data_IF_782375380679
#
_entry.id   IF_782375380679
#
_cell.length_a   1.000
_cell.length_b   1.000
_cell.length_c   1.000
_cell.angle_alpha   90.00
_cell.angle_beta   90.00
_cell.angle_gamma   90.00
#
_symmetry.space_group_name_H-M   'P 1'
#
loop_
_entity.id
_entity.type
_entity.pdbx_description
1 polymer ?
#
# COMPACT_ATOMS: atom_id res chain seq x y z
N UNK A 1 24.44 -18.99 -14.43
CA UNK A 1 24.22 -18.16 -12.99
C UNK A 1 24.05 -19.50 -12.15
N UNK A 2 25.25 -19.23 -10.62
CA UNK A 2 24.94 -19.79 -10.02
C UNK A 2 23.54 -20.17 -9.46
N UNK A 3 22.86 -20.99 -9.02
CA UNK A 3 21.38 -21.08 -8.26
C UNK A 3 21.47 -20.42 -6.80
N UNK A 4 23.04 -20.86 -5.87
CA UNK A 4 23.59 -20.77 -5.01
C UNK A 4 23.97 -19.14 -4.57
N UNK A 5 24.05 -17.85 -5.58
CA UNK A 5 23.86 -16.84 -5.14
C UNK A 5 22.80 -16.28 -4.96
N UNK A 6 21.45 -16.32 -5.84
CA UNK A 6 20.16 -15.94 -5.66
C UNK A 6 19.59 -16.58 -4.39
N UNK A 7 19.85 -18.01 -3.78
CA UNK A 7 19.12 -18.15 -2.94
C UNK A 7 19.99 -17.76 -1.62
N UNK A 8 20.76 -17.57 -1.88
CA UNK A 8 21.84 -16.96 -0.46
C UNK A 8 21.98 -15.00 -0.19
N UNK A 9 21.85 -14.52 -1.15
CA UNK A 9 22.10 -12.59 -1.07
C UNK A 9 20.70 -12.41 -0.14
N UNK A 10 19.89 -12.66 0.28
CA UNK A 10 18.96 -12.24 1.08
C UNK A 10 19.47 -12.61 2.37
N UNK A 11 19.55 -13.97 2.78
CA UNK A 11 20.11 -14.52 4.27
C UNK A 11 21.48 -13.76 4.24
N UNK A 12 22.27 -13.64 3.80
CA UNK A 12 23.59 -12.51 3.86
C UNK A 12 23.26 -11.14 4.18
N UNK A 13 22.49 -10.70 3.30
CA UNK A 13 21.71 -9.19 4.20
C UNK A 13 21.26 -9.52 5.13
N UNK A 14 20.11 -10.22 5.36
CA UNK A 14 19.60 -10.49 7.17
C UNK A 14 20.96 -10.83 7.98
N UNK A 15 22.00 -11.56 8.12
CA UNK A 15 22.54 -11.85 8.95
C UNK A 15 24.00 -10.76 8.90
N UNK A 16 23.97 -10.00 7.72
CA UNK A 16 25.01 -8.42 8.16
C UNK A 16 24.16 -8.10 9.12
N UNK A 17 22.49 -7.39 8.89
CA UNK A 17 22.63 -6.85 9.93
C UNK A 17 22.19 -7.16 11.49
N UNK A 18 22.26 -8.67 11.62
CA UNK A 18 22.70 -9.29 12.73
C UNK A 18 23.67 -8.68 13.47
N UNK A 19 24.37 -9.14 12.60
CA UNK A 19 26.30 -8.73 13.15
C UNK A 19 26.08 -7.38 13.05
N UNK A 20 25.60 -6.58 12.87
CA UNK A 20 25.98 -5.19 12.76
C UNK A 20 27.14 -4.74 12.16
N UNK A 21 27.01 -5.27 10.89
CA UNK A 21 28.30 -5.30 9.94
C UNK A 21 28.27 -3.84 9.32
N UNK A 22 29.73 -3.22 9.61
CA UNK A 22 29.72 -1.42 9.53
C UNK A 22 29.66 -1.37 8.03
N UNK A 23 29.98 -1.92 7.14
CA UNK A 23 29.59 -1.83 5.88
C UNK A 23 28.42 -1.60 5.24
N UNK A 24 27.54 -2.03 5.82
CA UNK A 24 25.76 -2.19 5.43
C UNK A 24 25.61 -0.97 4.61
N UNK A 25 26.05 0.44 5.41
CA UNK A 25 25.74 1.66 4.64
C UNK A 25 26.14 1.64 2.94
N UNK A 26 27.84 1.32 2.87
CA UNK A 26 28.35 1.02 1.64
C UNK A 26 27.86 0.22 0.72
N UNK A 27 27.46 -1.33 1.07
CA UNK A 27 26.60 -1.84 0.45
C UNK A 27 25.27 -1.14 -0.11
N UNK A 28 24.27 -0.69 1.11
CA UNK A 28 23.05 -0.01 0.08
C UNK A 28 23.43 1.02 -0.63
N UNK A 29 24.29 1.60 -0.71
CA UNK A 29 24.66 2.26 -1.57
C UNK A 29 24.94 1.77 -3.32
N UNK A 30 26.01 0.52 -3.07
CA UNK A 30 25.92 -0.43 -4.30
C UNK A 30 24.78 -0.36 -5.09
N UNK A 31 23.87 -1.35 -3.99
CA UNK A 31 22.85 -2.01 -3.84
C UNK A 31 21.27 -0.75 -5.24
N UNK A 32 21.44 0.07 -4.69
CA UNK A 32 20.56 1.32 -4.90
C UNK A 32 21.48 1.49 -6.53
N UNK A 33 22.56 1.85 -6.17
CA UNK A 33 23.16 2.31 -7.98
C UNK A 33 23.24 1.40 -9.10
N UNK A 34 23.33 0.15 -8.59
CA UNK A 34 22.95 -0.98 -9.80
C UNK A 34 21.74 -1.10 -10.12
N UNK A 35 20.63 -0.94 -8.93
CA UNK A 35 19.20 -1.07 -9.16
C UNK A 35 19.44 0.11 -10.51
N UNK A 36 19.57 0.84 -10.38
CA UNK A 36 18.94 2.13 -11.21
C UNK A 36 20.02 2.82 -12.30
N UNK A 37 20.80 1.36 -12.43
CA UNK A 37 21.59 1.68 -13.51
C UNK A 37 21.76 0.04 -14.22
N UNK A 38 20.75 -1.25 -13.64
CA UNK A 38 20.98 -2.18 -14.30
C UNK A 38 20.95 -2.32 -15.78
N UNK A 39 20.05 -1.54 -16.19
CA UNK A 39 19.02 -1.40 -17.95
C UNK A 39 19.64 0.42 -18.20
N UNK A 40 19.92 0.45 -19.80
CA UNK A 40 19.99 1.20 -20.72
C UNK A 40 18.60 2.12 -20.68
N UNK A 41 19.50 2.90 -19.86
CA UNK A 41 17.87 4.61 -20.41
C UNK A 41 17.21 4.28 -22.03
N UNK A 42 16.28 3.93 -22.31
CA UNK A 42 15.75 3.98 -24.06
C UNK A 42 16.05 2.43 -24.58
N UNK A 43 16.84 1.69 -24.12
CA UNK A 43 16.74 0.22 -25.13
C UNK A 43 16.30 -0.73 -23.87
N UNK A 44 16.48 -0.70 -22.36
CA UNK A 44 15.78 -1.09 -21.62
C UNK A 44 16.91 -2.59 -21.91
N UNK A 45 18.14 -2.53 -22.15
CA UNK A 45 19.04 -3.24 -22.59
C UNK A 45 19.80 -3.50 -20.80
N UNK A 46 20.18 -4.98 -20.30
CA UNK A 46 20.83 -4.94 -19.33
C UNK A 46 22.53 -4.90 -19.48
N UNK A 47 22.64 -4.00 -18.83
CA UNK A 47 24.48 -3.42 -18.43
C UNK A 47 25.08 -4.30 -17.66
N UNK A 48 25.86 -4.66 -18.57
CA UNK A 48 27.32 -5.38 -17.50
C UNK A 48 27.31 -4.72 -16.34
N UNK A 49 28.01 -5.47 -15.29
CA UNK A 49 28.37 -4.85 -13.90
C UNK A 49 29.98 -3.95 -14.13
N UNK A 50 30.63 -4.34 -15.37
CA UNK A 50 31.59 -3.49 -15.30
C UNK A 50 31.62 -2.22 -16.03
N UNK A 51 30.66 -1.83 -17.23
CA UNK A 51 30.11 -0.99 -17.29
C UNK A 51 29.39 -0.24 -16.75
N UNK A 52 28.24 -0.35 -15.35
CA UNK A 52 27.73 0.03 -14.60
C UNK A 52 29.38 0.67 -13.51
N UNK A 53 30.15 -0.01 -12.92
CA UNK A 53 30.88 0.39 -12.06
C UNK A 53 31.65 1.92 -13.12
N UNK A 54 31.69 2.08 -13.95
CA UNK A 54 32.24 3.08 -14.76
C UNK A 54 31.48 4.51 -15.20
N UNK A 55 30.39 4.05 -15.35
CA UNK A 55 29.06 5.11 -16.04
C UNK A 55 29.21 6.95 -15.61
N UNK A 56 29.93 7.06 -14.22
CA UNK A 56 30.45 8.10 -13.76
C UNK A 56 31.60 8.20 -13.26
N UNK A 57 32.86 7.56 -13.66
CA UNK A 57 33.78 7.78 -12.87
C UNK A 57 33.31 5.85 -12.05
N UNK A 58 34.27 5.73 -11.13
CA UNK A 58 34.22 4.59 -10.28
C UNK A 58 33.40 4.21 -8.95
N UNK A 59 32.29 3.61 -9.48
CA UNK A 59 31.01 4.11 -8.23
C UNK A 59 31.16 3.37 -7.27
N UNK A 60 32.11 2.70 -6.86
CA UNK A 60 32.38 2.04 -5.76
C UNK A 60 34.22 1.47 -5.90
N UNK A 61 34.54 1.28 -4.53
CA UNK A 61 36.34 0.67 -4.21
C UNK A 61 36.45 -0.58 -4.98
N UNK A 62 37.25 -0.93 -5.67
CA UNK A 62 37.70 -2.80 -5.42
C UNK A 62 37.66 -3.75 -4.78
N UNK A 63 37.49 -3.64 -3.23
CA UNK A 63 37.56 -4.10 -2.01
C UNK A 63 35.93 -4.65 -2.26
N UNK A 64 34.97 -3.90 -2.67
CA UNK A 64 33.51 -4.51 -2.79
C UNK A 64 33.21 -5.08 -4.25
N UNK A 65 33.67 -5.76 -4.79
CA UNK A 65 33.71 -6.22 -6.19
C UNK A 65 32.66 -7.62 -6.05
N UNK A 66 33.36 -8.41 -4.91
CA UNK A 66 32.52 -9.50 -4.79
C UNK A 66 31.35 -9.82 -4.33
N UNK A 67 31.10 -8.23 -3.50
CA UNK A 67 29.18 -7.75 -2.88
C UNK A 67 28.73 -7.40 -4.04
N UNK A 68 29.09 -6.67 -4.87
CA UNK A 68 28.64 -5.89 -5.77
C UNK A 68 27.93 -7.18 -6.93
N UNK A 69 29.23 -7.73 -6.91
CA UNK A 69 29.09 -9.01 -8.42
C UNK A 69 27.62 -9.66 -7.99
N UNK A 70 27.57 -10.09 -6.28
CA UNK A 70 26.27 -10.55 -6.25
C UNK A 70 25.14 -9.86 -6.00
N UNK A 71 25.03 -8.88 -5.23
CA UNK A 71 24.11 -7.63 -5.88
C UNK A 71 23.83 -7.82 -7.26
N UNK A 72 24.27 -7.53 -7.98
CA UNK A 72 24.37 -7.71 -9.53
C UNK A 72 23.64 -8.70 -10.34
N UNK A 73 24.02 -9.70 -9.59
CA UNK A 73 23.33 -11.18 -10.45
C UNK A 73 22.06 -11.40 -9.62
N UNK A 74 21.47 -11.09 -8.07
CA UNK A 74 20.83 -10.28 -7.58
C UNK A 74 19.21 -10.07 -8.16
N UNK A 75 19.59 -8.14 -8.57
CA UNK A 75 19.05 -7.59 -9.39
C UNK A 75 18.69 -8.19 -10.77
N UNK A 76 19.53 -8.37 -11.18
CA UNK A 76 19.41 -8.47 -12.59
C UNK A 76 18.81 -9.74 -13.18
N UNK A 77 18.27 -10.74 -11.89
CA UNK A 77 17.22 -11.92 -11.88
C UNK A 77 16.37 -11.32 -12.02
N UNK A 78 16.09 -10.12 -10.88
CA UNK A 78 14.57 -9.20 -10.58
C UNK A 78 13.99 -8.77 -12.03
N UNK A 79 15.14 -7.58 -12.42
CA UNK A 79 14.78 -7.28 -13.31
C UNK A 79 14.33 -8.06 -14.89
N UNK A 80 15.48 -9.35 -15.30
CA UNK A 80 14.89 -9.81 -16.31
C UNK A 80 13.31 -10.88 -15.89
N UNK A 81 12.81 -10.84 -14.56
CA UNK A 81 11.41 -11.34 -14.53
C UNK A 81 10.33 -10.12 -14.50
N UNK A 82 10.77 -8.89 -14.33
CA UNK A 82 9.99 -7.79 -14.56
C UNK A 82 9.33 -7.58 -13.10
N UNK A 83 10.11 -8.19 -12.26
CA UNK A 83 10.50 -8.09 -10.41
C UNK A 83 11.00 -7.11 -9.75
N UNK A 84 11.67 -6.37 -10.02
CA UNK A 84 12.83 -5.10 -9.61
C UNK A 84 12.31 -4.73 -8.14
N UNK A 85 10.88 -4.37 -8.60
CA UNK A 85 10.13 -3.62 -7.07
C UNK A 85 10.07 -4.42 -6.03
N UNK A 86 9.65 -5.74 -6.38
CA UNK A 86 9.75 -6.99 -5.21
C UNK A 86 10.92 -7.48 -4.91
N UNK A 87 12.16 -7.71 -5.25
CA UNK A 87 13.54 -8.01 -5.21
C UNK A 87 14.48 -6.50 -3.57
N UNK A 88 13.90 -5.30 -4.16
CA UNK A 88 14.52 -4.30 -3.52
C UNK A 88 13.19 -4.60 -2.28
N UNK A 89 12.14 -4.70 -2.06
CA UNK A 89 11.19 -4.26 -0.97
C UNK A 89 11.42 -5.63 -0.25
N UNK A 90 12.02 -7.16 -0.98
CA UNK A 90 12.70 -8.27 -0.03
C UNK A 90 13.80 -7.85 0.67
N UNK A 91 14.66 -6.86 0.60
CA UNK A 91 15.65 -6.69 0.82
C UNK A 91 16.04 -5.24 1.80
N UNK A 92 14.62 -4.45 1.72
CA UNK A 92 14.69 -3.54 2.19
C UNK A 92 14.81 -2.94 3.97
N UNK A 93 14.35 -3.78 4.51
CA UNK A 93 14.41 -4.46 5.45
C UNK A 93 16.36 -3.93 6.11
N UNK A 94 16.89 -4.36 5.46
CA UNK A 94 18.46 -4.43 6.22
C UNK A 94 19.32 -2.81 5.37
N UNK A 95 18.54 -2.03 4.88
CA UNK A 95 18.63 -1.22 5.23
C UNK A 95 19.12 0.11 6.61
N UNK A 96 20.29 0.47 7.07
CA UNK A 96 20.61 0.96 8.16
C UNK A 96 19.43 2.35 8.13
N UNK A 97 19.11 2.63 9.73
CA UNK A 97 18.56 3.76 9.64
C UNK A 97 17.03 4.20 8.98
N UNK A 98 16.48 2.58 7.94
CA UNK A 98 15.55 2.97 6.89
C UNK A 98 13.98 3.16 7.65
N UNK A 99 13.70 2.58 9.12
CA UNK A 99 12.68 3.08 9.56
C UNK A 99 13.10 4.29 10.21
N UNK A 100 14.09 4.98 10.73
CA UNK A 100 13.81 6.27 11.27
C UNK A 100 13.60 7.15 9.94
N UNK A 101 14.29 7.08 9.14
CA UNK A 101 14.37 7.70 7.68
C UNK A 101 12.93 7.58 7.14
N UNK A 102 12.07 6.38 7.11
CA UNK A 102 10.95 6.63 6.21
C UNK A 102 9.84 6.84 7.09
N UNK A 103 10.09 7.49 8.44
CA UNK A 103 8.94 7.99 9.29
C UNK A 103 9.26 9.40 9.61
N UNK A 104 10.21 9.63 9.43
CA UNK A 104 11.10 11.26 9.87
C UNK A 104 9.96 12.36 9.02
N UNK A 105 9.90 13.29 10.44
CA UNK A 105 8.77 14.57 9.95
C UNK A 105 7.28 13.92 9.62
N UNK A 106 7.01 12.70 9.84
CA UNK A 106 5.30 12.32 9.61
C UNK A 106 4.70 12.84 11.19
N UNK A 107 3.63 13.11 10.93
CA UNK A 107 2.88 13.74 12.09
C UNK A 107 2.31 12.14 12.77
N UNK A 108 2.04 12.20 14.28
CA UNK A 108 1.71 10.93 14.92
C UNK A 108 0.38 10.60 14.30
N UNK A 109 -0.72 11.38 14.22
CA UNK A 109 -1.93 11.11 13.25
C UNK A 109 -1.96 10.35 11.97
N UNK A 110 -0.60 10.03 11.06
CA UNK A 110 -0.28 10.21 9.82
C UNK A 110 0.27 8.64 10.15
N UNK A 111 1.11 8.28 11.25
CA UNK A 111 1.73 6.95 11.84
C UNK A 111 0.56 6.07 12.08
N UNK A 112 -1.06 6.50 12.35
CA UNK A 112 -1.89 5.62 13.22
C UNK A 112 -3.09 5.09 12.24
N UNK A 113 -3.35 3.88 12.10
CA UNK A 113 -4.88 3.12 11.72
C UNK A 113 -5.72 3.43 12.82
N UNK A 114 -5.66 4.21 13.78
CA UNK A 114 -6.17 4.32 14.64
C UNK A 114 -7.07 5.36 14.53
N UNK A 115 -8.54 5.27 14.31
CA UNK A 115 -9.45 6.17 13.89
C UNK A 115 -9.50 7.49 15.20
N UNK A 116 -8.83 7.77 16.07
CA UNK A 116 -9.16 9.04 17.41
C UNK A 116 -7.86 9.70 17.65
N UNK A 117 -6.60 9.48 16.88
CA UNK A 117 -5.28 10.62 16.92
C UNK A 117 -5.77 12.06 16.23
N UNK A 118 -6.31 13.03 17.71
CA UNK A 118 -6.67 14.43 16.49
C UNK A 118 -5.59 15.03 16.00
N UNK A 119 -5.97 15.36 15.02
CA UNK A 119 -4.87 16.22 14.10
C UNK A 119 -4.24 17.18 14.94
N UNK A 120 -3.04 17.25 14.81
CA UNK A 120 -2.08 18.29 15.25
C UNK A 120 -2.48 19.62 15.21
N UNK A 121 -2.46 20.56 15.71
CA UNK A 121 -2.85 22.32 15.72
C UNK A 121 -1.77 22.75 15.10
N UNK A 122 -0.77 22.32 14.87
CA UNK A 122 0.64 23.20 14.45
C UNK A 122 0.83 23.29 12.50
N UNK A 123 0.98 24.54 12.40
CA UNK A 123 1.09 25.09 11.11
C UNK A 123 2.38 23.80 10.65
N UNK A 124 2.09 22.95 9.47
CA UNK A 124 3.14 22.24 8.81
C UNK A 124 3.72 22.87 7.83
N UNK A 125 5.04 23.26 7.90
CA UNK A 125 5.91 23.54 6.93
C UNK A 125 5.86 22.44 5.39
N UNK A 126 5.67 23.30 4.34
CA UNK A 126 4.63 22.06 2.92
C UNK A 126 6.36 22.38 2.11
N UNK A 127 7.56 22.99 2.80
CA UNK A 127 8.96 23.06 2.04
C UNK A 127 8.91 21.87 1.63
N UNK A 128 9.25 21.42 0.39
CA UNK A 128 9.61 19.83 -0.11
C UNK A 128 10.90 19.68 -0.62
N UNK A 129 11.44 19.20 0.55
CA UNK A 129 13.06 18.39 0.44
C UNK A 129 12.65 16.97 -0.51
N UNK A 130 13.63 17.19 -1.67
CA UNK A 130 13.86 15.52 -2.17
C UNK A 130 14.38 14.70 -1.68
N UNK A 131 14.30 13.90 -0.05
CA UNK A 131 14.89 13.23 0.69
C UNK A 131 15.01 11.90 -0.37
N UNK A 132 14.04 11.17 -0.98
CA UNK A 132 14.37 10.07 -2.24
C UNK A 132 14.58 10.60 -3.19
N UNK A 133 15.73 10.05 -3.56
CA UNK A 133 16.40 10.84 -5.03
C UNK A 133 16.04 9.35 -6.14
N UNK A 134 15.67 8.31 -5.69
CA UNK A 134 15.88 7.24 -6.92
C UNK A 134 14.78 6.24 -6.39
N UNK A 135 14.33 5.81 -7.12
CA UNK A 135 13.12 4.51 -7.46
C UNK A 135 13.41 3.49 -6.27
N UNK A 136 14.59 3.18 -6.50
CA UNK A 136 14.91 2.06 -5.04
C UNK A 136 14.84 3.05 -4.16
N UNK A 137 15.05 3.71 -3.62
CA UNK A 137 14.69 4.19 -1.94
C UNK A 137 13.67 4.74 -1.86
N UNK A 138 12.76 4.81 -3.41
CA UNK A 138 11.37 4.91 -2.85
C UNK A 138 10.29 3.36 -2.69
N UNK A 139 10.99 2.84 -3.02
CA UNK A 139 10.37 1.10 -3.31
C UNK A 139 11.37 0.40 -1.83
N UNK A 140 11.66 1.11 -1.10
CA UNK A 140 12.47 0.50 -0.02
C UNK A 140 11.77 1.23 1.50
N UNK A 141 11.23 2.67 0.78
CA UNK A 141 10.50 3.64 2.23
C UNK A 141 8.88 3.16 1.74
N UNK A 142 8.48 2.49 0.78
CA UNK A 142 7.14 2.10 0.60
C UNK A 142 6.82 1.03 1.25
N UNK A 143 8.12 -0.28 1.29
CA UNK A 143 7.83 -1.32 2.13
C UNK A 143 7.57 -1.04 3.63
N UNK A 144 8.83 -0.34 4.22
CA UNK A 144 8.70 0.11 6.06
C UNK A 144 7.46 0.87 6.10
N UNK A 145 7.17 1.52 5.42
CA UNK A 145 5.80 2.44 5.90
C UNK A 145 4.43 1.47 5.80
N UNK A 146 4.66 0.40 4.75
CA UNK A 146 3.18 -0.28 4.37
C UNK A 146 3.13 -1.78 5.62
N UNK A 147 4.29 -1.97 6.29
CA UNK A 147 4.91 -2.69 7.17
C UNK A 147 4.56 -2.60 8.44
N UNK A 148 4.73 -1.04 8.75
CA UNK A 148 4.36 -0.08 9.83
C UNK A 148 3.23 -0.36 10.53
N UNK A 149 2.15 -0.70 9.46
CA UNK A 149 0.75 -0.80 9.95
C UNK A 149 0.34 -2.74 9.98
N UNK A 150 1.43 -3.39 10.44
CA UNK A 150 0.95 -4.79 9.98
C UNK A 150 1.29 -5.15 11.72
N UNK A 151 0.37 -6.01 12.25
CA UNK A 151 0.22 -6.54 13.80
C UNK A 151 0.37 -7.82 13.43
N UNK A 152 0.81 -8.15 14.66
CA UNK A 152 1.38 -9.31 15.46
C UNK A 152 -0.07 -10.53 15.49
N UNK A 153 -0.50 -11.38 14.55
CA UNK A 153 -1.61 -12.00 15.03
C UNK A 153 -1.25 -13.51 15.87
N UNK A 154 -2.19 -13.87 16.97
CA UNK A 154 -2.00 -15.16 17.59
C UNK A 154 -1.99 -15.74 16.43
N UNK A 155 -1.39 -17.42 16.43
CA UNK A 155 -1.13 -18.07 15.34
C UNK A 155 -2.23 -19.11 15.28
N UNK A 156 -3.35 -19.50 16.45
CA UNK A 156 -4.35 -19.85 16.43
C UNK A 156 -5.30 -19.31 15.23
N UNK A 157 -5.71 -17.71 15.34
CA UNK A 157 -6.30 -17.05 13.74
C UNK A 157 -5.90 -17.28 12.74
N UNK A 158 -4.50 -17.90 12.64
CA UNK A 158 -3.85 -18.48 11.33
C UNK A 158 -4.30 -19.85 10.79
N UNK A 159 -4.69 -20.26 11.69
CA UNK A 159 -4.73 -21.83 11.45
C UNK A 159 -5.31 -22.29 10.32
N UNK A 160 -6.36 -21.85 10.06
CA UNK A 160 -7.63 -21.85 8.74
C UNK A 160 -7.21 -21.07 7.94
N UNK A 161 -6.26 -20.53 7.80
CA UNK A 161 -5.55 -19.85 6.42
C UNK A 161 -5.39 -20.97 5.08
N UNK A 162 -6.01 -20.74 4.23
CA UNK A 162 -6.00 -22.01 3.41
C UNK A 162 -5.02 -22.07 2.36
N UNK A 163 -4.02 -22.94 2.54
CA UNK A 163 -2.73 -22.96 1.82
C UNK A 163 -2.92 -24.34 0.53
N UNK A 164 -3.68 -24.83 0.82
CA UNK A 164 -3.50 -25.89 -0.85
C UNK A 164 -4.42 -25.38 -2.02
N UNK A 165 -3.80 -25.23 -2.92
CA UNK A 165 -4.77 -24.62 -4.49
C UNK A 165 -6.50 -25.36 -4.23
N UNK A 166 -6.57 -27.04 -3.90
CA UNK A 166 -7.81 -26.92 -3.65
C UNK A 166 -8.98 -26.31 -2.86
N UNK A 167 -8.12 -26.02 -1.69
CA UNK A 167 -9.08 -25.10 -0.72
C UNK A 167 -9.32 -23.40 -1.11
N UNK A 168 -8.40 -23.01 -1.62
CA UNK A 168 -8.15 -22.05 -2.22
C UNK A 168 -9.32 -21.52 -3.34
N UNK A 169 -9.22 -22.88 -4.28
CA UNK A 169 -10.31 -22.85 -5.39
C UNK A 169 -11.69 -22.77 -5.02
N UNK A 170 -11.83 -23.91 -3.82
CA UNK A 170 -12.89 -23.63 -3.43
C UNK A 170 -13.66 -22.33 -2.62
N UNK A 171 -13.07 -21.30 -1.79
CA UNK A 171 -13.25 -20.29 -1.41
C UNK A 171 -13.43 -18.96 -2.56
N UNK A 172 -12.18 -18.94 -4.01
CA UNK A 172 -12.57 -18.04 -5.13
C UNK A 172 -14.04 -18.54 -5.84
N UNK A 173 -14.23 -20.12 -5.60
CA UNK A 173 -15.83 -20.33 -6.40
C UNK A 173 -16.84 -19.67 -5.67
N UNK A 174 -17.01 -19.39 -4.45
CA UNK A 174 -17.73 -19.40 -3.80
C UNK A 174 -17.54 -17.70 -3.56
N UNK A 175 -16.74 -17.10 -3.86
CA UNK A 175 -17.21 -15.33 -3.73
C UNK A 175 -17.30 -14.97 -5.33
N UNK A 176 -16.79 -15.94 -6.10
CA UNK A 176 -17.47 -15.53 -7.87
C UNK A 176 -19.19 -15.56 -7.63
N UNK A 177 -19.31 -16.89 -7.30
CA UNK A 177 -20.94 -16.83 -7.46
C UNK A 177 -21.67 -15.55 -6.23
N UNK A 178 -20.90 -14.88 -5.03
CA UNK A 178 -21.62 -14.10 -4.58
C UNK A 178 -21.22 -12.91 -5.19
N UNK A 179 -20.28 -12.83 -6.07
CA UNK A 179 -20.62 -11.26 -6.54
C UNK A 179 -20.95 -11.46 -7.72
N UNK A 180 -21.83 -12.67 -8.61
CA UNK A 180 -22.83 -12.77 -9.48
C UNK A 180 -23.99 -12.66 -9.00
N UNK A 181 -24.63 -13.30 -8.27
CA UNK A 181 -25.51 -13.42 -7.48
C UNK A 181 -25.83 -12.25 -6.59
N UNK A 182 -25.55 -11.46 -6.38
CA UNK A 182 -25.72 -9.93 -5.56
C UNK A 182 -27.58 -9.45 -5.87
N UNK A 183 -27.98 -9.40 -5.00
CA UNK A 183 -29.30 -9.71 -5.15
C UNK A 183 -29.57 -8.68 -3.35
N UNK A 184 -28.90 -7.97 -3.38
CA UNK A 184 -28.69 -6.94 -2.12
C UNK A 184 -29.18 -5.52 -2.44
N UNK A 185 -29.76 -5.44 -1.39
CA UNK A 185 -30.99 -3.84 -0.85
C UNK A 185 -30.28 -2.66 -1.00
N UNK A 186 -28.88 -2.52 -1.18
CA UNK A 186 -28.28 -1.17 -0.81
C UNK A 186 -27.42 -1.16 -2.64
N UNK A 187 -28.18 -0.02 -3.47
CA UNK A 187 -28.00 -0.16 -4.40
C UNK A 187 -26.23 0.96 -4.57
N UNK A 188 -25.49 0.67 -5.65
CA UNK A 188 -24.76 1.11 -5.93
C UNK A 188 -24.41 1.78 -7.80
N UNK A 189 -23.64 2.35 -7.98
CA UNK A 189 -23.84 2.68 -9.04
C UNK A 189 -24.14 2.01 -10.34
N UNK A 190 -25.44 2.30 -10.77
CA UNK A 190 -26.01 1.41 -11.88
C UNK A 190 -24.76 0.82 -12.82
N UNK A 191 -23.92 1.83 -13.62
CA UNK A 191 -23.64 1.42 -14.63
C UNK A 191 -22.24 0.53 -14.28
N UNK A 192 -21.51 0.81 -12.98
CA UNK A 192 -20.75 -0.18 -12.22
C UNK A 192 -21.20 -1.37 -12.32
N UNK A 193 -22.20 -1.44 -11.68
CA UNK A 193 -22.99 -3.19 -11.39
C UNK A 193 -23.46 -3.74 -12.55
N UNK A 194 -23.71 -2.53 -13.62
CA UNK A 194 -23.99 -3.74 -14.92
C UNK A 194 -22.62 -3.61 -15.34
N UNK A 195 -21.72 -3.12 -15.32
CA UNK A 195 -20.69 -4.07 -15.85
C UNK A 195 -19.89 -5.23 -15.11
N UNK A 196 -19.81 -5.11 -13.93
CA UNK A 196 -19.67 -6.14 -13.10
C UNK A 196 -20.67 -7.76 -13.30
N UNK A 197 -22.05 -7.50 -14.14
CA UNK A 197 -22.90 -8.26 -13.97
C UNK A 197 -22.69 -8.66 -15.55
N UNK A 198 -22.06 -7.88 -16.23
CA UNK A 198 -21.86 -8.57 -17.18
C UNK A 198 -20.52 -9.23 -17.89
N UNK A 199 -19.61 -9.08 -16.50
CA UNK A 199 -18.05 -9.28 -16.86
C UNK A 199 -18.12 -11.20 -17.20
N UNK A 200 -17.10 -10.85 -18.15
CA UNK A 200 -17.30 -12.88 -17.99
C UNK A 200 -16.52 -13.55 -16.94
N UNK A 201 -17.13 -14.42 -16.67
CA UNK A 201 -16.83 -15.70 -15.97
C UNK A 201 -15.22 -15.93 -15.32
N UNK A 202 -14.25 -15.41 -16.39
CA UNK A 202 -13.01 -15.40 -15.82
C UNK A 202 -12.65 -13.70 -15.19
N UNK A 203 -13.02 -13.12 -15.88
CA UNK A 203 -12.72 -11.71 -15.06
C UNK A 203 -13.42 -11.84 -13.45
N UNK A 204 -14.45 -12.12 -12.94
CA UNK A 204 -15.00 -12.77 -11.96
C UNK A 204 -14.37 -13.55 -10.84
N UNK A 205 -13.71 -14.79 -11.87
CA UNK A 205 -12.66 -15.51 -10.90
C UNK A 205 -11.56 -14.77 -10.78
N UNK A 206 -11.11 -13.50 -11.30
CA UNK A 206 -9.95 -12.74 -10.88
C UNK A 206 -10.00 -11.71 -10.11
N UNK A 207 -10.92 -11.34 -10.20
CA UNK A 207 -12.03 -10.49 -8.70
C UNK A 207 -11.64 -11.12 -7.24
N UNK A 208 -12.01 -12.34 -7.41
CA UNK A 208 -12.76 -13.39 -6.57
C UNK A 208 -11.12 -13.93 -5.96
N UNK A 209 -10.22 -14.17 -7.05
CA UNK A 209 -8.76 -14.78 -6.34
C UNK A 209 -7.77 -13.43 -5.70
N UNK A 210 -8.28 -12.05 -6.40
CA UNK A 210 -7.49 -11.01 -5.81
C UNK A 210 -7.84 -10.77 -3.99
N UNK A 211 -9.41 -10.96 -3.95
CA UNK A 211 -10.29 -10.63 -2.56
C UNK A 211 -9.51 -11.67 -1.59
N UNK A 212 -9.28 -13.34 -2.50
CA UNK A 212 -8.94 -14.02 -1.23
C UNK A 212 -7.52 -13.41 -0.76
N UNK A 213 -6.37 -13.17 -1.52
CA UNK A 213 -5.23 -12.77 -1.32
C UNK A 213 -4.98 -11.71 -0.20
N UNK A 214 -5.85 -10.80 -0.56
CA UNK A 214 -6.28 -9.73 0.57
C UNK A 214 -6.97 -9.94 1.79
N UNK A 215 -7.45 -10.88 1.51
CA UNK A 215 -8.22 -11.56 3.00
C UNK A 215 -7.01 -12.30 3.09
N UNK A 216 -6.27 -12.96 2.97
CA UNK A 216 -5.21 -13.77 3.20
C UNK A 216 -4.25 -12.93 4.29
N UNK A 217 -3.39 -11.80 3.51
CA UNK A 217 -2.96 -10.46 4.21
C UNK A 217 -3.48 -10.08 5.08
N UNK A 218 -5.01 -9.45 4.86
CA UNK A 218 -5.38 -9.00 6.42
C UNK A 218 -5.44 -10.02 7.44
N UNK A 219 -5.83 -11.29 7.53
CA UNK A 219 -5.98 -12.25 8.45
C UNK A 219 -4.79 -12.08 9.14
N UNK A 220 -3.59 -12.41 8.20
CA UNK A 220 -2.24 -12.26 8.51
C UNK A 220 -1.63 -11.26 9.26
N UNK A 221 -2.33 -10.12 9.66
CA UNK A 221 -2.12 -9.01 10.20
C UNK A 221 -0.88 -7.91 9.30
N UNK A 222 -1.17 -7.95 7.87
CA UNK A 222 -0.31 -7.61 6.77
C UNK A 222 -1.04 -6.94 5.75
N UNK A 223 -2.28 -6.44 5.84
CA UNK A 223 -2.79 -5.50 4.78
C UNK A 223 -1.92 -4.88 3.72
N UNK A 224 -0.58 -4.20 4.42
CA UNK A 224 0.37 -3.64 2.82
C UNK A 224 -0.16 -2.47 2.63
N UNK A 225 -0.91 -1.57 3.55
CA UNK A 225 -1.24 -0.58 3.95
C UNK A 225 -0.73 0.54 4.25
N UNK A 226 -0.35 2.03 3.21
CA UNK A 226 -0.31 2.85 4.21
C UNK A 226 -0.52 3.47 4.95
N UNK A 227 0.38 4.00 6.47
CA UNK A 227 -0.34 4.22 7.84
C UNK A 227 -1.28 6.08 7.80
N UNK A 228 -0.98 6.48 6.33
CA UNK A 228 -1.81 7.52 6.52
C UNK A 228 -3.47 7.28 5.83
N UNK A 229 -2.93 6.05 5.07
CA UNK A 229 -4.72 5.27 4.49
C UNK A 229 -6.08 5.81 5.80
N UNK A 230 -6.48 6.85 6.20
CA UNK A 230 -7.53 7.07 7.12
C UNK A 230 -8.70 6.21 7.09
N UNK A 231 -8.93 6.32 5.75
CA UNK A 231 -10.34 5.23 5.76
C UNK A 231 -10.08 3.41 5.49
N UNK A 232 -8.71 3.35 6.44
CA UNK A 232 -8.51 1.81 6.04
C UNK A 232 -8.71 1.28 7.67
N UNK A 233 -9.21 0.14 8.09
CA UNK A 233 -9.27 -0.24 9.34
C UNK A 233 -8.83 -1.69 9.07
N UNK A 234 -8.13 -2.82 10.58
CA UNK A 234 -8.19 -3.87 10.40
C UNK A 234 -8.67 -4.21 11.57
N UNK A 235 -10.00 -5.03 10.78
CA UNK A 235 -10.88 -5.64 12.01
C UNK A 235 -10.16 -6.99 12.27
N UNK A 236 -9.84 -7.27 13.59
CA UNK A 236 -9.42 -8.88 14.37
C UNK A 236 -10.52 -9.73 13.96
N UNK A 237 -10.65 -11.01 13.34
CA UNK A 237 -11.05 -12.16 14.04
C UNK A 237 -10.69 -13.04 14.50
N UNK A 238 -11.57 -14.38 14.67
CA UNK A 238 -10.82 -15.36 15.30
C UNK A 238 -10.68 -16.46 14.93
N UNK A 239 -10.89 -16.29 13.36
CA UNK A 239 -10.68 -17.26 11.81
C UNK A 239 -11.13 -16.51 10.69
N UNK A 240 -9.87 -17.42 9.96
CA UNK A 240 -10.12 -17.05 8.08
C UNK A 240 -11.47 -16.97 8.05
N UNK A 241 -12.19 -18.14 8.48
CA UNK A 241 -13.47 -18.44 8.03
C UNK A 241 -14.70 -16.98 8.42
N UNK A 242 -14.73 -16.79 9.56
CA UNK A 242 -15.68 -15.50 10.31
C UNK A 242 -15.14 -14.54 9.12
N UNK A 243 -14.14 -14.05 8.80
CA UNK A 243 -13.72 -13.04 8.13
C UNK A 243 -13.93 -13.12 6.51
N UNK A 244 -13.93 -14.43 5.67
CA UNK A 244 -14.59 -14.85 4.49
C UNK A 244 -16.05 -14.65 4.63
N UNK A 245 -16.64 -15.68 5.34
CA UNK A 245 -18.33 -15.66 5.54
C UNK A 245 -18.65 -14.07 5.69
N UNK A 246 -18.32 -13.02 6.27
CA UNK A 246 -18.62 -11.22 5.91
C UNK A 246 -18.17 -10.95 5.10
N UNK A 247 -17.47 -11.33 4.28
CA UNK A 247 -16.60 -10.92 2.95
C UNK A 247 -17.90 -11.59 1.71
N UNK A 248 -18.41 -12.86 1.88
CA UNK A 248 -19.68 -13.45 1.37
C UNK A 248 -20.64 -12.64 1.30
N UNK A 249 -21.29 -12.37 2.64
CA UNK A 249 -22.18 -11.44 3.08
C UNK A 249 -22.15 -10.44 2.24
N UNK A 250 -20.94 -9.29 2.65
CA UNK A 250 -21.05 -8.58 1.90
C UNK A 250 -21.24 -8.01 0.65
N UNK A 251 -20.68 -8.95 -0.26
CA UNK A 251 -20.82 -9.29 -1.74
C UNK A 251 -22.33 -9.18 -2.17
N UNK A 252 -22.61 -10.05 -1.15
CA UNK A 252 -24.12 -10.70 -1.71
C UNK A 252 -24.97 -9.89 -1.66
N UNK A 253 -24.72 -8.94 -0.63
CA UNK A 253 -25.96 -8.19 -0.04
C UNK A 253 -25.47 -6.51 -0.47
N UNK A 254 -24.54 -6.17 -0.68
CA UNK A 254 -23.99 -4.83 -1.37
C UNK A 254 -23.71 -4.77 -2.81
N UNK A 255 -24.82 -4.07 -3.84
CA UNK A 255 -24.39 -4.12 -4.80
C UNK A 255 -23.32 -2.93 -5.38
N UNK A 256 -23.02 -2.10 -4.17
CA UNK A 256 -22.15 -0.76 -3.69
C UNK A 256 -20.67 -1.49 -3.61
N UNK A 257 -20.90 -2.26 -2.62
CA UNK A 257 -19.12 -2.96 -2.61
C UNK A 257 -18.87 -4.08 -4.12
N UNK A 258 -19.83 -4.04 -4.88
CA UNK A 258 -19.50 -5.10 -5.79
C UNK A 258 -18.95 -4.38 -7.29
N UNK A 259 -20.09 -2.79 -7.16
CA UNK A 259 -19.51 -1.75 -8.23
C UNK A 259 -18.04 -1.32 -7.63
N UNK A 260 -17.69 -0.82 -6.29
CA UNK A 260 -16.34 -0.84 -6.22
C UNK A 260 -14.97 -1.66 -6.38
N UNK A 261 -15.40 -2.45 -6.65
CA UNK A 261 -14.31 -3.93 -7.10
C UNK A 261 -13.74 -3.45 -8.18
N UNK A 262 -14.49 -2.52 -8.96
CA UNK A 262 -13.35 -1.92 -10.13
C UNK A 262 -12.64 -0.74 -9.98
N UNK A 263 -12.41 -0.61 -8.48
CA UNK A 263 -11.97 0.71 -8.10
C UNK A 263 -10.68 -0.25 -6.93
N UNK A 264 -8.88 0.09 -7.78
CA UNK A 264 -8.21 -0.78 -7.25
C UNK A 264 -8.20 -1.15 -5.35
N UNK A 265 -8.70 0.35 -5.06
CA UNK A 265 -7.97 0.29 -3.71
C UNK A 265 -9.09 -0.29 -2.54
N UNK A 266 -10.22 -1.00 -3.17
CA UNK A 266 -11.29 -1.34 -2.29
C UNK A 266 -11.33 -2.97 -1.93
N UNK A 267 -10.74 -3.29 -3.08
CA UNK A 267 -10.16 -4.87 -2.43
C UNK A 267 -9.49 -5.29 -0.84
N UNK A 268 -8.67 -4.54 -0.84
CA UNK A 268 -8.09 -3.89 0.71
C UNK A 268 -9.09 -3.57 1.48
N UNK A 269 -9.80 -2.60 1.59
CA UNK A 269 -10.58 -2.03 2.61
C UNK A 269 -11.67 -3.45 2.92
N UNK A 270 -12.15 -3.90 1.76
CA UNK A 270 -13.19 -5.09 2.20
C UNK A 270 -12.80 -6.01 2.60
N UNK A 271 -11.64 -6.51 2.08
CA UNK A 271 -11.09 -7.96 2.83
C UNK A 271 -10.78 -7.30 4.85
N UNK A 272 -10.85 -6.28 4.95
CA UNK A 272 -9.94 -5.68 6.38
C UNK A 272 -11.15 -5.41 7.17
N UNK A 273 -11.97 -5.16 6.71
CA UNK A 273 -12.99 -4.65 7.95
C UNK A 273 -14.54 -5.23 6.74
N UNK A 274 -14.71 -6.35 6.60
CA UNK A 274 -16.19 -6.16 5.80
C UNK A 274 -17.40 -6.16 6.92
N UNK A 275 -17.17 -6.54 7.92
CA UNK A 275 -18.09 -6.35 8.89
C UNK A 275 -18.91 -4.76 8.73
N UNK A 276 -17.85 -3.87 9.00
CA UNK A 276 -18.62 -2.85 9.20
C UNK A 276 -18.51 -1.69 7.70
N UNK A 277 -17.94 -2.06 6.80
CA UNK A 277 -18.47 -2.17 5.45
C UNK A 277 -20.47 -2.78 5.04
N UNK A 278 -20.29 -3.89 5.28
CA UNK A 278 -22.02 -4.38 5.73
C UNK A 278 -22.85 -3.26 6.55
N UNK A 279 -22.41 -3.32 7.87
CA UNK A 279 -22.82 -2.22 8.67
C UNK A 279 -23.21 -0.61 8.21
N UNK A 280 -21.94 -0.12 7.97
CA UNK A 280 -21.82 0.93 7.29
C UNK A 280 -22.72 1.52 5.70
N UNK A 281 -22.91 0.48 5.41
CA UNK A 281 -23.96 0.67 4.07
C UNK A 281 -25.40 1.07 4.21
N UNK A 282 -25.75 1.59 5.42
CA UNK A 282 -26.59 2.22 5.19
C UNK A 282 -26.40 3.96 4.99
N UNK A 283 -27.69 4.74 3.93
CA UNK A 283 -26.78 5.49 3.13
C UNK A 283 -26.28 7.14 4.05
N UNK A 284 -25.00 7.00 4.47
CA UNK A 284 -24.94 8.70 4.82
C UNK A 284 -24.87 9.62 3.68
N UNK A 285 -24.62 8.91 2.86
CA UNK A 285 -24.29 10.03 1.43
C UNK A 285 -25.13 11.33 0.77
N UNK A 286 -26.64 10.80 1.15
CA UNK A 286 -27.95 12.04 1.01
C UNK A 286 -27.36 12.94 2.21
N UNK A 287 -27.56 12.55 3.72
CA UNK A 287 -27.29 14.05 4.43
C UNK A 287 -25.86 13.94 4.39
N UNK A 288 -24.70 13.53 4.00
CA UNK A 288 -23.41 14.56 3.88
C UNK A 288 -23.10 15.48 2.89
N UNK A 289 -24.31 15.01 1.76
CA UNK A 289 -23.67 16.05 0.85
C UNK A 289 -24.79 17.46 1.05
N UNK A 290 -25.56 17.37 2.33
CA UNK A 290 -26.60 18.66 2.51
C UNK A 290 -25.79 18.86 3.51
N UNK A 291 -25.25 18.67 4.40
CA UNK A 291 -24.64 19.13 5.77
C UNK A 291 -23.26 19.56 5.29
N UNK A 292 -22.75 19.47 4.06
CA UNK A 292 -21.11 19.41 3.27
C UNK A 292 -21.74 20.94 2.71
N UNK A 293 -22.56 20.88 1.84
CA UNK A 293 -23.15 22.13 1.28
C UNK A 293 -23.52 23.40 2.72
N UNK A 294 -24.15 22.55 3.45
CA UNK A 294 -25.02 23.92 4.14
C UNK A 294 -23.87 24.07 5.10
N UNK A 295 -22.91 23.75 5.57
CA UNK A 295 -21.25 23.70 6.45
C UNK A 295 -20.82 25.11 5.01
N UNK A 296 -20.66 24.41 3.68
CA UNK A 296 -19.56 25.83 3.36
C UNK A 296 -20.33 26.88 2.72
N UNK A 297 -22.15 26.75 2.96
CA UNK A 297 -22.80 27.91 2.14
C UNK A 297 -23.16 28.91 3.49
N UNK A 298 -22.64 28.46 4.66
CA UNK A 298 -22.50 29.56 6.35
C UNK A 298 -20.80 29.90 6.44
N UNK A 299 -20.13 28.83 5.57
CA UNK A 299 -18.53 29.41 6.16
C UNK A 299 -18.43 30.63 4.77
N UNK A 300 -18.95 30.40 3.56
CA UNK A 300 -19.02 31.37 2.63
C UNK A 300 -20.00 32.91 3.18
N UNK A 301 -21.35 32.62 3.74
CA UNK A 301 -21.83 33.53 4.37
C UNK A 301 -20.78 34.53 5.80
N UNK A 302 -20.11 33.75 6.32
CA UNK A 302 -19.25 34.47 7.28
C UNK A 302 -18.19 34.86 7.47
N UNK A 303 -17.63 34.65 6.14
CA UNK A 303 -16.55 35.40 4.97
C UNK A 303 -17.30 36.80 4.39
N UNK A 304 -18.65 36.68 3.68
CA UNK A 304 -18.85 37.71 3.23
C UNK A 304 -19.33 38.84 4.20
N UNK A 305 -20.10 38.25 5.37
CA UNK A 305 -19.92 39.42 6.28
C UNK A 305 -18.64 39.78 7.12
N UNK A 306 -17.79 39.09 7.30
CA UNK A 306 -16.54 39.55 7.50
C UNK A 306 -15.79 40.73 6.81
N UNK A 307 -16.15 40.48 5.32
CA UNK A 307 -15.54 41.48 4.43
C UNK A 307 -16.39 43.03 4.46
N UNK A 308 -17.42 42.65 4.68
CA UNK A 308 -18.63 43.79 4.40
C UNK A 308 -18.18 44.59 5.98
N UNK A 309 -17.65 44.17 6.99
CA UNK A 309 -17.72 44.77 8.36
C UNK A 309 -16.09 45.56 7.93
N UNK A 310 -15.20 44.73 7.30
CA UNK A 310 -14.05 45.16 7.14
C UNK A 310 -13.95 46.23 5.84
N UNK A 311 -15.00 46.26 5.16
CA UNK A 311 -14.99 47.58 4.38
C UNK A 311 -16.27 48.91 4.85
N UNK A 312 -16.72 48.61 5.98
CA UNK A 312 -17.81 49.33 6.84
C UNK A 312 -16.61 50.07 7.55
N UNK A 313 -15.63 49.95 8.35
CA UNK A 313 -14.84 50.21 9.17
C UNK A 313 -13.98 51.20 8.04
N UNK A 314 -13.32 50.56 7.13
CA UNK A 314 -12.05 51.48 6.30
C UNK A 314 -13.00 52.28 5.61
N UNK A 315 -14.56 52.33 5.68
CA UNK A 315 -15.11 53.84 5.05
C UNK A 315 -15.32 55.07 6.48
N UNK A 316 -15.16 54.13 7.59
CA UNK A 316 -15.71 55.24 8.90
C UNK A 316 -14.14 55.70 9.05
N UNK A 317 -12.95 55.12 8.94
CA UNK A 317 -11.88 55.93 9.69
C UNK A 317 -11.34 56.67 8.68
N UNK A 318 -12.41 57.18 6.89
CA UNK A 318 -11.86 58.18 5.87
C UNK A 318 -12.71 59.52 6.48
N UNK A 319 -13.37 59.56 7.27
CA UNK A 319 -14.31 60.50 7.61
C UNK A 319 -14.11 61.53 8.88
#
# INVERSE_FOLDING_TARGET
MSDNVLKSFVPMMEAAVHQRNPRLQEWWRIILYIQEHVAQPGDRAVLSLAVIKRQKGRAWEDSYDDFARRAYEYLEFGYRMGASEQFIKRIAWTKPNVRHDAFKDMNSHELSLARRIKKGEDEVDQTYDARMKTEGEFWVHQEVLFSHTSKRMPIETLRDIPCYSEDECHFVRVMAEAIVDMDGEKDGNGHQIDAVKKASKGVVQHLAWVLMQEAKLAQAGRPSIAPFCTSFYLREYESFWDRWDDMVALFRVSKAAVANLLIAPYFKRFACDPYSELQASSPPLLNRKEKNADANAAKARSIRDGQVALQAQASADDQ
#
